data_IF_521625927242
#
_entry.id   IF_521625927242
#
_cell.length_a   1.000
_cell.length_b   1.000
_cell.length_c   1.000
_cell.angle_alpha   90.00
_cell.angle_beta   90.00
_cell.angle_gamma   90.00
#
_symmetry.space_group_name_H-M   'P 1'
#
loop_
_entity.id
_entity.type
_entity.pdbx_description
1 polymer ?
#
# COMPACT_ATOMS: atom_id res chain seq x y z
N UNK A 1 25.50 -22.22 -1.50
CA UNK A 1 27.18 -21.76 -0.41
C UNK A 1 27.19 -20.47 0.17
N UNK A 2 26.37 -20.03 -0.20
CA UNK A 2 26.33 -18.25 0.80
C UNK A 2 26.25 -18.22 1.98
N UNK A 3 24.82 -19.06 2.35
CA UNK A 3 24.25 -19.01 4.22
C UNK A 3 24.88 -19.92 4.71
N UNK A 4 25.31 -20.97 4.13
CA UNK A 4 26.76 -21.60 5.17
C UNK A 4 28.08 -20.81 5.63
N UNK A 5 28.15 -20.00 5.02
CA UNK A 5 29.33 -19.09 5.02
C UNK A 5 28.82 -17.93 5.95
N UNK A 6 27.74 -17.59 5.58
CA UNK A 6 26.64 -16.56 6.44
C UNK A 6 26.81 -16.81 8.10
N UNK A 7 26.43 -17.94 8.60
CA UNK A 7 25.93 -18.75 9.68
C UNK A 7 27.60 -18.62 10.25
N UNK A 8 28.55 -19.37 9.52
CA UNK A 8 29.67 -19.59 10.31
C UNK A 8 30.98 -18.28 10.64
N UNK A 9 30.21 -16.90 9.70
CA UNK A 9 31.05 -15.65 10.11
C UNK A 9 30.22 -15.28 11.02
N UNK A 10 29.24 -15.36 11.45
CA UNK A 10 28.44 -14.68 12.55
C UNK A 10 28.95 -15.19 13.96
N UNK A 11 28.27 -16.92 14.05
CA UNK A 11 29.24 -17.58 14.76
C UNK A 11 30.61 -17.12 15.32
N UNK A 12 31.53 -16.98 14.70
CA UNK A 12 32.90 -16.23 14.89
C UNK A 12 33.32 -15.22 15.44
N UNK A 13 31.94 -14.01 15.20
CA UNK A 13 32.05 -12.84 15.48
C UNK A 13 31.33 -12.48 16.49
N UNK A 14 30.46 -13.62 17.52
CA UNK A 14 29.69 -13.33 18.43
C UNK A 14 30.51 -14.76 19.60
N UNK A 15 30.99 -15.54 19.12
CA UNK A 15 31.74 -16.67 20.12
C UNK A 15 33.08 -16.32 20.68
N UNK A 16 33.70 -15.10 20.00
CA UNK A 16 35.02 -14.28 20.52
C UNK A 16 34.84 -13.18 21.62
N UNK A 17 33.44 -12.86 21.81
CA UNK A 17 33.44 -11.84 22.71
C UNK A 17 33.59 -12.44 24.06
N UNK A 18 34.30 -11.67 24.96
CA UNK A 18 34.74 -12.18 26.03
C UNK A 18 33.29 -11.76 27.46
N UNK A 19 32.79 -12.18 28.26
CA UNK A 19 32.39 -12.44 29.17
C UNK A 19 32.08 -10.89 29.64
N UNK A 20 31.19 -10.24 29.58
CA UNK A 20 30.60 -8.90 30.23
C UNK A 20 31.36 -7.81 28.88
N UNK A 21 31.63 -8.13 27.40
CA UNK A 21 31.82 -7.90 26.68
C UNK A 21 30.91 -6.45 26.15
N UNK A 22 31.29 -4.97 25.68
CA UNK A 22 30.26 -4.64 24.90
C UNK A 22 30.07 -4.82 23.77
N UNK A 23 28.04 -5.41 23.51
CA UNK A 23 27.78 -5.98 22.12
C UNK A 23 27.45 -4.43 21.34
N UNK A 24 28.54 -4.15 20.29
CA UNK A 24 28.36 -2.93 19.62
C UNK A 24 28.10 -3.00 18.45
N UNK A 25 26.48 -2.94 18.43
CA UNK A 25 25.36 -3.07 17.43
C UNK A 25 26.48 -2.81 15.94
N UNK A 26 26.83 -1.56 15.95
CA UNK A 26 27.66 -0.53 14.71
C UNK A 26 28.56 -2.17 14.19
N UNK A 27 29.34 -3.21 15.15
CA UNK A 27 29.97 -4.06 14.61
C UNK A 27 29.63 -5.05 14.31
N UNK A 28 28.89 -5.66 14.70
CA UNK A 28 27.43 -6.66 14.19
C UNK A 28 27.27 -6.22 12.41
N UNK A 29 26.61 -5.09 12.29
CA UNK A 29 25.75 -4.36 11.46
C UNK A 29 27.24 -4.44 9.92
N UNK A 30 28.12 -4.07 10.75
CA UNK A 30 29.81 -3.97 9.63
C UNK A 30 29.99 -4.84 9.15
N UNK A 31 29.90 -6.24 10.31
CA UNK A 31 30.36 -7.65 10.22
C UNK A 31 29.46 -8.29 9.13
N UNK A 32 27.88 -8.32 9.21
CA UNK A 32 27.02 -8.52 8.42
C UNK A 32 26.86 -8.45 7.34
N UNK A 33 27.18 -6.14 6.76
CA UNK A 33 27.20 -5.85 5.79
C UNK A 33 28.98 -6.60 4.80
N UNK A 34 29.56 -6.76 5.50
CA UNK A 34 30.83 -7.22 4.94
C UNK A 34 30.73 -8.60 4.65
N UNK A 35 30.22 -9.46 4.99
CA UNK A 35 29.75 -10.80 4.87
C UNK A 35 28.81 -10.64 3.17
N UNK A 36 27.73 -9.65 2.65
CA UNK A 36 26.85 -9.88 1.90
C UNK A 36 27.47 -9.18 1.12
N UNK A 37 28.54 -8.49 0.91
CA UNK A 37 29.27 -7.55 -0.16
C UNK A 37 29.81 -8.03 -1.56
N UNK A 38 29.12 -9.54 -1.64
CA UNK A 38 28.51 -9.67 -3.30
C UNK A 38 26.85 -10.13 -3.54
N UNK A 39 26.14 -10.40 -2.47
CA UNK A 39 24.90 -10.33 -2.73
C UNK A 39 23.97 -9.18 -2.78
N UNK A 40 24.00 -8.66 -4.01
CA UNK A 40 23.10 -7.61 -4.26
C UNK A 40 21.82 -7.77 -3.53
N UNK A 41 21.17 -7.18 -2.56
CA UNK A 41 19.77 -7.46 -1.69
C UNK A 41 19.49 -7.07 -0.37
N UNK A 42 20.20 -6.88 0.47
CA UNK A 42 19.95 -6.35 2.41
C UNK A 42 20.52 -4.72 1.53
N UNK A 43 18.98 -4.25 2.38
CA UNK A 43 18.95 -3.49 2.25
C UNK A 43 19.08 -2.37 3.61
N UNK A 44 20.05 -1.42 3.31
CA UNK A 44 20.64 -1.22 4.74
C UNK A 44 19.77 -0.74 5.59
N UNK A 45 19.60 -1.26 7.01
CA UNK A 45 18.48 -0.84 7.85
C UNK A 45 17.68 -1.54 8.40
N UNK A 46 17.37 -2.71 7.56
CA UNK A 46 16.21 -4.21 7.86
C UNK A 46 17.05 -4.77 8.89
N UNK A 47 18.20 -4.41 9.44
CA UNK A 47 18.71 -5.25 10.43
C UNK A 47 18.12 -5.12 12.01
N UNK A 48 17.01 -5.33 12.97
CA UNK A 48 17.03 -5.14 13.50
C UNK A 48 17.28 -6.67 14.76
N UNK A 49 18.32 -5.86 16.08
CA UNK A 49 18.40 -6.93 16.67
C UNK A 49 17.47 -6.78 18.09
N UNK A 50 16.74 -7.83 18.28
CA UNK A 50 15.48 -7.72 19.34
C UNK A 50 16.12 -8.62 20.36
N UNK A 51 16.60 -8.20 21.07
CA UNK A 51 17.06 -8.86 23.03
C UNK A 51 15.92 -9.75 23.72
N UNK A 52 15.48 -11.36 23.33
CA UNK A 52 15.03 -11.75 24.29
C UNK A 52 15.61 -12.32 25.11
N UNK A 53 15.12 -12.18 26.74
CA UNK A 53 15.56 -12.53 27.52
C UNK A 53 15.26 -14.47 27.53
N UNK A 54 16.74 -14.69 27.73
CA UNK A 54 16.66 -16.32 27.63
C UNK A 54 15.49 -17.25 28.84
N UNK A 55 15.78 -16.55 29.71
CA UNK A 55 14.20 -17.08 30.67
C UNK A 55 13.52 -16.66 31.13
N UNK A 56 12.11 -16.75 31.05
CA UNK A 56 10.51 -16.52 31.88
C UNK A 56 11.15 -16.71 33.16
N UNK A 57 11.78 -15.99 33.93
CA UNK A 57 11.82 -15.94 35.15
C UNK A 57 11.22 -14.30 36.31
N UNK A 58 10.00 -15.29 36.40
CA UNK A 58 9.87 -14.56 38.27
C UNK A 58 10.53 -13.75 38.49
N UNK A 59 10.50 -12.33 39.03
CA UNK A 59 11.46 -11.61 39.86
C UNK A 59 11.88 -12.72 41.00
N UNK A 60 13.21 -12.50 41.17
CA UNK A 60 13.73 -13.59 42.35
C UNK A 60 13.61 -12.55 43.65
N UNK A 61 13.29 -12.76 44.66
CA UNK A 61 12.93 -11.82 46.02
C UNK A 61 13.66 -12.24 47.30
N UNK A 62 14.76 -12.85 46.96
CA UNK A 62 15.55 -13.16 48.47
C UNK A 62 16.92 -12.11 48.27
N UNK A 63 17.30 -12.23 50.13
CA UNK A 63 18.87 -11.36 50.16
C UNK A 63 19.88 -11.47 50.08
N UNK A 64 20.02 -12.74 49.16
CA UNK A 64 21.65 -13.26 48.83
C UNK A 64 21.01 -13.84 47.02
N UNK A 65 22.24 -14.14 46.35
CA UNK A 65 22.53 -14.70 45.18
C UNK A 65 24.33 -14.75 44.81
N UNK A 66 24.43 -16.05 44.78
CA UNK A 66 25.95 -16.30 44.02
C UNK A 66 25.75 -15.62 42.61
N UNK A 67 26.29 -14.32 42.25
CA UNK A 67 26.05 -14.32 40.55
C UNK A 67 27.79 -14.65 40.15
N UNK A 68 26.81 -16.17 39.37
CA UNK A 68 27.74 -16.61 38.33
C UNK A 68 27.76 -16.40 36.71
N UNK A 69 26.84 -15.38 36.62
CA UNK A 69 26.60 -14.87 34.75
C UNK A 69 27.84 -14.86 33.94
N UNK A 70 28.10 -16.11 33.47
CA UNK A 70 28.30 -16.22 32.13
C UNK A 70 27.38 -16.30 31.13
N UNK A 71 26.27 -15.08 31.08
CA UNK A 71 26.05 -15.03 29.84
C UNK A 71 26.58 -14.20 28.42
N UNK A 72 26.83 -15.99 27.86
CA UNK A 72 27.07 -16.16 26.49
C UNK A 72 26.14 -15.13 25.68
N UNK A 73 26.49 -14.25 25.03
CA UNK A 73 25.40 -13.85 23.98
C UNK A 73 25.04 -14.37 22.72
N UNK A 74 24.05 -15.19 22.94
CA UNK A 74 23.87 -16.16 21.56
C UNK A 74 23.05 -15.53 20.51
N UNK A 75 23.47 -15.72 19.34
CA UNK A 75 22.59 -15.00 18.35
C UNK A 75 20.93 -16.26 18.70
N UNK A 76 20.00 -15.74 18.60
CA UNK A 76 19.18 -16.14 18.21
C UNK A 76 18.46 -16.05 17.02
N UNK A 77 17.66 -16.85 16.43
CA UNK A 77 17.23 -16.89 14.86
C UNK A 77 17.52 -15.70 14.05
N UNK A 78 18.87 -15.65 13.55
CA UNK A 78 19.19 -14.22 12.15
C UNK A 78 18.35 -14.88 10.96
N UNK A 79 17.45 -14.49 11.37
CA UNK A 79 16.41 -14.12 9.47
C UNK A 79 16.97 -13.06 9.05
N UNK A 80 16.95 -13.11 7.53
CA UNK A 80 17.50 -11.73 6.58
C UNK A 80 16.34 -12.52 5.61
N UNK A 81 15.39 -10.90 5.03
CA UNK A 81 14.58 -10.35 4.40
C UNK A 81 15.23 -10.30 3.45
N UNK A 82 14.82 -10.47 1.94
CA UNK A 82 15.22 -10.59 0.98
C UNK A 82 14.48 -9.32 -0.01
N UNK A 83 13.40 -9.58 0.27
CA UNK A 83 11.98 -8.52 -0.04
C UNK A 83 11.26 -7.87 0.77
N UNK A 84 10.61 -7.29 0.20
CA UNK A 84 9.55 -5.96 0.92
C UNK A 84 7.99 -6.76 0.33
N UNK A 85 7.28 -6.93 0.66
CA UNK A 85 5.61 -6.98 0.78
C UNK A 85 5.05 -5.56 1.13
N UNK A 86 5.16 -4.81 0.42
CA UNK A 86 3.87 -3.69 0.64
C UNK A 86 2.58 -4.16 1.10
N UNK A 87 1.86 -3.46 1.60
CA UNK A 87 0.50 -3.50 1.78
C UNK A 87 -0.42 -2.26 1.87
N UNK A 88 -1.11 -2.58 0.91
CA UNK A 88 -2.19 -1.28 1.13
C UNK A 88 -3.47 -1.59 1.20
N UNK A 89 -4.21 -0.63 2.24
CA UNK A 89 -5.54 -1.52 2.45
C UNK A 89 -6.41 -0.09 2.69
N UNK A 90 -7.41 -0.59 3.67
CA UNK A 90 -8.01 0.58 4.98
C UNK A 90 -8.81 -0.22 6.04
N UNK A 91 -8.69 0.78 7.01
CA UNK A 91 -9.20 0.28 8.34
C UNK A 91 -10.28 1.42 8.73
N UNK A 92 -11.22 0.86 9.38
CA UNK A 92 -12.20 2.44 9.63
C UNK A 92 -12.46 1.88 11.22
N UNK A 93 -12.13 2.83 11.79
CA UNK A 93 -12.30 2.94 12.91
C UNK A 93 -14.03 4.10 13.54
N UNK A 94 -14.64 3.61 14.61
CA UNK A 94 -15.64 3.93 15.39
C UNK A 94 -15.20 4.79 16.63
N UNK A 95 -14.94 6.44 16.52
CA UNK A 95 -14.07 7.03 17.57
C UNK A 95 -15.52 7.96 18.40
N UNK A 96 -15.42 8.11 19.59
CA UNK A 96 -16.60 8.75 20.28
C UNK A 96 -17.31 9.82 19.25
N UNK A 97 -18.25 10.35 19.60
CA UNK A 97 -18.68 11.33 18.83
C UNK A 97 -18.02 12.92 19.31
N UNK A 98 -17.77 12.95 20.70
CA UNK A 98 -16.89 14.12 21.84
C UNK A 98 -15.38 14.44 20.98
N UNK A 99 -14.98 13.27 20.46
CA UNK A 99 -13.45 13.30 20.10
C UNK A 99 -13.04 15.08 18.79
N UNK A 100 -12.43 15.98 19.24
CA UNK A 100 -11.91 16.54 18.03
C UNK A 100 -11.46 16.40 17.09
N UNK A 101 -10.85 16.67 16.13
CA UNK A 101 -10.09 16.31 15.00
C UNK A 101 -8.50 16.54 15.09
N UNK A 102 -8.33 16.64 15.94
CA UNK A 102 -6.61 16.67 16.47
C UNK A 102 -6.51 15.88 17.12
N UNK A 103 -7.37 15.42 18.30
CA UNK A 103 -7.11 14.04 18.78
C UNK A 103 -7.89 12.70 17.80
N UNK A 104 -8.45 12.85 16.97
CA UNK A 104 -8.38 11.95 16.27
C UNK A 104 -7.41 11.50 15.15
N UNK A 105 -6.78 12.75 14.39
CA UNK A 105 -5.28 12.51 14.14
C UNK A 105 -4.19 11.96 14.63
N UNK A 106 -4.45 12.84 16.25
CA UNK A 106 -3.48 11.42 16.98
C UNK A 106 -3.88 10.04 17.07
N UNK A 107 -4.97 9.57 16.84
CA UNK A 107 -5.67 8.20 17.42
C UNK A 107 -4.94 7.08 16.05
N UNK A 108 -5.71 7.80 14.88
CA UNK A 108 -5.07 7.57 13.67
C UNK A 108 -3.70 6.81 13.52
N UNK A 109 -3.23 7.76 14.45
CA UNK A 109 -1.60 7.64 14.20
C UNK A 109 -1.15 7.14 15.04
N UNK A 110 -1.54 6.99 16.03
CA UNK A 110 -1.43 5.37 17.06
C UNK A 110 -1.59 3.96 16.44
N UNK A 111 -2.70 4.48 15.97
CA UNK A 111 -3.16 2.72 15.68
C UNK A 111 -2.18 1.93 14.22
N UNK A 112 -2.02 3.03 13.39
CA UNK A 112 -0.77 2.85 12.57
C UNK A 112 0.09 2.57 13.27
N UNK A 113 0.98 2.93 14.53
CA UNK A 113 2.01 2.76 14.85
C UNK A 113 1.97 1.49 15.43
N UNK A 114 0.82 0.86 16.24
CA UNK A 114 0.65 -0.17 16.61
C UNK A 114 0.52 -1.31 15.65
N UNK A 115 -0.16 -1.21 14.40
CA UNK A 115 0.29 -2.17 13.31
C UNK A 115 1.42 -2.15 12.81
N UNK A 116 1.80 -1.12 12.51
CA UNK A 116 3.14 -1.55 12.28
C UNK A 116 4.63 -2.22 12.95
N UNK A 117 4.43 -1.80 14.40
CA UNK A 117 4.82 -2.41 15.62
C UNK A 117 4.74 -4.26 15.36
N UNK A 118 3.05 -4.62 14.71
CA UNK A 118 2.78 -5.75 14.82
C UNK A 118 3.92 -6.58 13.72
N UNK A 119 3.64 -5.83 12.44
CA UNK A 119 4.08 -6.20 11.20
C UNK A 119 5.72 -6.30 11.55
N UNK A 120 6.04 -5.72 12.26
CA UNK A 120 7.92 -5.98 12.41
C UNK A 120 8.17 -6.38 13.23
N UNK A 121 7.32 -6.94 14.20
CA UNK A 121 7.50 -8.37 14.95
C UNK A 121 6.99 -9.69 14.74
N UNK A 122 6.29 -9.50 13.35
CA UNK A 122 5.66 -11.04 12.70
C UNK A 122 7.33 -12.28 12.50
N UNK A 123 6.59 -13.50 12.86
CA UNK A 123 7.58 -14.33 12.68
C UNK A 123 7.56 -14.24 11.05
N UNK A 124 9.07 -14.77 11.04
CA UNK A 124 9.70 -15.16 9.57
C UNK A 124 8.27 -16.51 9.08
N UNK A 125 7.63 -15.63 7.91
CA UNK A 125 6.98 -16.47 7.30
C UNK A 125 5.53 -16.42 7.97
N UNK A 126 5.21 -15.61 8.55
CA UNK A 126 3.59 -15.87 9.25
C UNK A 126 3.23 -14.86 8.38
N UNK A 127 1.85 -15.24 8.05
CA UNK A 127 0.86 -14.44 7.72
C UNK A 127 0.48 -13.43 8.62
N UNK A 128 0.00 -12.58 7.78
CA UNK A 128 -0.55 -11.42 8.35
C UNK A 128 -2.26 -11.59 8.40
N UNK A 129 -2.83 -11.59 10.15
CA UNK A 129 -3.92 -11.99 10.16
C UNK A 129 -4.62 -10.45 10.71
N UNK A 130 -5.85 -10.40 9.79
CA UNK A 130 -6.79 -9.44 9.68
C UNK A 130 -7.31 -9.42 11.30
N UNK A 131 -7.60 -10.42 11.50
CA UNK A 131 -8.37 -10.51 13.36
C UNK A 131 -7.44 -10.21 14.12
N UNK A 132 -6.09 -10.09 13.84
CA UNK A 132 -5.00 -9.38 14.54
C UNK A 132 -4.87 -8.05 14.67
N UNK A 133 -5.43 -7.70 13.54
CA UNK A 133 -5.25 -6.39 13.17
C UNK A 133 -6.25 -5.35 13.99
N UNK A 134 -7.58 -6.00 13.28
CA UNK A 134 -8.24 -5.56 14.14
C UNK A 134 -8.19 -5.55 15.89
N UNK A 135 -8.05 -6.56 16.70
CA UNK A 135 -7.47 -6.98 17.78
C UNK A 135 -7.11 -5.49 18.29
N UNK A 136 -5.79 -5.38 17.75
CA UNK A 136 -4.30 -4.41 17.89
C UNK A 136 -5.17 -2.64 17.67
N UNK A 137 -6.04 -3.06 16.58
CA UNK A 137 -5.96 -1.52 16.49
C UNK A 137 -7.13 -1.18 17.42
N UNK A 138 -8.35 -2.21 17.82
CA UNK A 138 -9.11 -1.81 19.15
C UNK A 138 -9.01 -1.52 20.19
N UNK A 139 -7.59 -2.13 20.91
CA UNK A 139 -6.59 -1.52 22.28
C UNK A 139 -6.51 -0.25 22.04
N UNK A 140 -6.42 0.53 21.33
CA UNK A 140 -5.72 2.41 21.10
C UNK A 140 -7.14 2.87 21.79
N UNK A 141 -7.02 3.59 22.79
CA UNK A 141 -7.71 4.44 23.34
C UNK A 141 -8.08 5.70 22.15
N UNK A 142 -9.32 6.22 22.00
CA UNK A 142 -9.96 5.95 22.35
C UNK A 142 -11.32 4.89 21.33
N UNK A 143 -10.69 4.23 20.85
CA UNK A 143 -11.54 3.69 19.58
C UNK A 143 -12.33 2.75 20.23
N UNK A 144 -13.75 2.51 19.63
CA UNK A 144 -15.11 1.87 20.44
C UNK A 144 -15.40 0.30 19.71
N UNK A 145 -14.80 0.46 18.02
CA UNK A 145 -14.98 -0.50 17.21
C UNK A 145 -13.75 -0.41 15.99
N UNK A 146 -13.67 -1.02 15.27
CA UNK A 146 -12.66 -1.27 14.24
C UNK A 146 -13.84 -2.50 13.19
N UNK A 147 -13.61 -1.68 11.65
CA UNK A 147 -14.19 -2.47 10.84
C UNK A 147 -13.00 -2.30 9.68
N UNK A 148 -13.18 -3.80 8.96
CA UNK A 148 -11.43 -3.99 8.27
C UNK A 148 -12.54 -5.08 7.01
N UNK A 149 -12.70 -4.72 6.26
CA UNK A 149 -12.90 -5.02 4.50
C UNK A 149 -12.05 -5.73 3.57
N UNK A 150 -11.62 -7.23 3.56
CA UNK A 150 -10.49 -8.17 2.86
C UNK A 150 -10.62 -7.10 1.49
N UNK A 151 -11.33 -6.43 0.76
CA UNK A 151 -11.42 -6.39 -0.36
C UNK A 151 -10.84 -5.35 -0.61
N UNK A 152 -10.63 -4.40 0.63
CA UNK A 152 -10.15 -2.77 0.44
C UNK A 152 -8.24 -3.50 0.38
N UNK A 153 -7.77 -4.48 0.57
CA UNK A 153 -6.58 -4.77 0.54
C UNK A 153 -5.99 -5.29 -1.08
N UNK A 154 -4.62 -5.08 -0.76
CA UNK A 154 -3.76 -4.80 -2.23
C UNK A 154 -2.28 -5.53 -1.67
N UNK A 155 -1.55 -6.30 -2.15
CA UNK A 155 -0.20 -6.27 -2.06
C UNK A 155 0.33 -6.49 -3.19
N UNK A 156 1.79 -5.63 -3.13
CA UNK A 156 2.63 -5.29 -3.52
C UNK A 156 3.98 -5.83 -3.69
N UNK A 157 4.48 -6.84 -4.34
CA UNK A 157 6.13 -7.42 -4.57
C UNK A 157 6.82 -6.57 -5.28
N UNK A 158 7.99 -5.59 -4.68
CA UNK A 158 8.68 -4.69 -5.25
C UNK A 158 7.68 -3.86 -6.76
N UNK A 159 6.94 -3.10 -6.09
CA UNK A 159 5.74 -2.66 -6.65
C UNK A 159 5.11 -3.24 -7.87
N UNK A 160 5.26 -4.49 -7.94
CA UNK A 160 4.18 -5.68 -8.82
C UNK A 160 3.32 -5.71 -8.10
N UNK A 161 2.00 -5.73 -8.42
CA UNK A 161 1.02 -6.29 -7.30
C UNK A 161 1.01 -7.68 -7.42
N UNK A 162 0.10 -8.56 -6.38
CA UNK A 162 0.56 -9.83 -6.28
C UNK A 162 -0.96 -10.20 -5.90
N UNK A 163 -1.68 -11.17 -7.19
CA UNK A 163 -2.95 -11.82 -6.74
C UNK A 163 -3.25 -12.90 -6.20
N UNK A 164 -3.73 -13.03 -5.21
CA UNK A 164 -4.43 -14.19 -4.68
C UNK A 164 -3.36 -14.60 -3.52
N UNK A 165 -2.72 -13.54 -3.19
CA UNK A 165 -2.01 -13.91 -1.37
C UNK A 165 -3.50 -13.30 -0.17
N UNK A 166 -4.01 -12.22 -0.65
CA UNK A 166 -5.31 -12.04 0.27
C UNK A 166 -6.22 -13.09 0.60
N UNK A 167 -6.95 -13.66 1.51
CA UNK A 167 -8.02 -14.53 1.35
C UNK A 167 -8.91 -13.71 2.57
N UNK A 168 -10.01 -13.95 3.11
CA UNK A 168 -10.72 -13.27 3.93
C UNK A 168 -10.60 -12.75 5.39
N UNK A 169 -9.47 -13.82 5.41
CA UNK A 169 -8.53 -13.54 7.41
C UNK A 169 -7.30 -13.32 6.78
N UNK A 170 -6.78 -13.12 5.94
CA UNK A 170 -5.48 -12.86 6.33
C UNK A 170 -4.57 -12.57 4.62
N UNK A 171 -3.62 -12.25 5.05
CA UNK A 171 -2.24 -11.91 3.80
C UNK A 171 -1.24 -13.17 4.05
N UNK A 172 -1.27 -13.62 3.20
CA UNK A 172 -0.16 -14.89 2.82
C UNK A 172 1.50 -14.11 2.64
N UNK A 173 2.26 -14.79 3.76
CA UNK A 173 3.88 -13.97 3.82
C UNK A 173 4.38 -15.71 3.25
N UNK A 174 5.31 -15.29 2.19
CA UNK A 174 6.19 -16.18 1.65
C UNK A 174 7.85 -16.46 1.95
N UNK A 175 8.41 -16.95 2.12
CA UNK A 175 9.93 -17.16 2.64
C UNK A 175 10.78 -16.00 1.83
N UNK A 176 11.51 -15.06 3.20
CA UNK A 176 12.15 -13.76 3.01
C UNK A 176 11.45 -12.73 2.84
N UNK A 177 9.86 -12.83 2.79
CA UNK A 177 9.67 -11.57 2.45
C UNK A 177 9.12 -11.04 3.88
N UNK A 178 9.58 -9.49 3.70
CA UNK A 178 8.97 -8.90 5.41
C UNK A 178 7.50 -8.04 4.73
N UNK A 179 6.45 -8.12 5.65
CA UNK A 179 5.61 -7.64 5.41
C UNK A 179 5.58 -5.99 5.82
N UNK A 180 4.98 -4.90 5.49
CA UNK A 180 5.06 -3.51 5.51
C UNK A 180 4.13 -2.76 5.54
N UNK A 181 3.44 -1.79 5.70
CA UNK A 181 2.57 -1.10 5.18
C UNK A 181 2.99 -0.47 4.03
N UNK A 182 1.94 0.15 3.20
CA UNK A 182 2.37 1.48 2.20
C UNK A 182 1.09 1.70 1.83
N UNK A 183 0.84 3.17 1.42
CA UNK A 183 -0.43 4.08 1.46
C UNK A 183 -1.84 2.97 2.06
N UNK A 184 -1.57 3.18 3.26
CA UNK A 184 -2.80 2.31 4.62
C UNK A 184 -3.64 3.35 4.93
N UNK A 185 -5.00 3.55 4.42
CA UNK A 185 -5.88 4.06 5.02
C UNK A 185 -6.39 4.03 6.21
N UNK A 186 -6.12 4.53 7.58
CA UNK A 186 -6.99 4.51 8.66
C UNK A 186 -7.76 5.52 8.75
N UNK A 187 -8.83 5.72 8.87
CA UNK A 187 -9.98 6.75 8.79
C UNK A 187 -11.29 6.28 9.95
N UNK A 188 -12.38 7.23 10.44
CA UNK A 188 -13.47 7.49 11.27
C UNK A 188 -14.49 7.98 10.10
N UNK A 189 -13.96 8.08 8.78
CA UNK A 189 -15.41 8.52 8.20
C UNK A 189 -15.20 8.01 6.65
N UNK A 190 -15.45 8.70 5.68
CA UNK A 190 -15.83 8.69 3.99
C UNK A 190 -15.09 9.39 3.24
N UNK A 191 -13.65 8.85 2.67
CA UNK A 191 -13.14 9.67 2.41
C UNK A 191 -13.17 9.89 0.74
N UNK A 192 -12.50 10.56 0.20
CA UNK A 192 -12.36 10.73 -1.06
C UNK A 192 -11.64 9.84 -1.85
N UNK A 193 -11.99 9.79 -3.30
CA UNK A 193 -10.43 9.52 -4.32
C UNK A 193 -10.97 10.35 -5.77
N UNK A 194 -9.86 11.63 -5.15
CA UNK A 194 -10.32 12.61 -6.79
C UNK A 194 -9.63 11.95 -7.80
N UNK A 195 -11.31 11.76 -8.95
CA UNK A 195 -10.72 11.12 -10.34
C UNK A 195 -10.18 12.19 -11.10
N UNK A 196 -9.28 12.26 -11.97
CA UNK A 196 -9.16 13.55 -12.86
C UNK A 196 -8.62 12.82 -14.23
N UNK A 197 -9.50 12.70 -15.22
CA UNK A 197 -9.63 12.30 -16.74
C UNK A 197 -8.68 13.97 -17.12
N UNK A 198 -7.58 13.43 -17.73
CA UNK A 198 -6.22 14.14 -17.87
C UNK A 198 -6.41 14.12 -19.85
N UNK A 199 -6.56 13.30 -20.46
CA UNK A 199 -6.35 13.69 -21.52
C UNK A 199 -8.01 12.48 -22.04
N UNK A 200 -8.55 13.15 -23.07
CA UNK A 200 -9.23 12.08 -24.45
C UNK A 200 -9.12 12.60 -25.80
N UNK A 201 -8.60 11.57 -26.40
CA UNK A 201 -8.62 11.73 -28.16
C UNK A 201 -9.84 10.90 -28.87
N UNK A 202 -10.49 11.34 -29.93
CA UNK A 202 -11.47 10.63 -30.62
C UNK A 202 -10.84 10.97 -31.83
N UNK A 203 -10.79 9.96 -32.85
CA UNK A 203 -10.36 10.06 -33.66
C UNK A 203 -11.72 9.83 -35.46
N UNK A 204 -12.16 11.03 -35.84
CA UNK A 204 -12.86 10.59 -36.70
C UNK A 204 -13.51 9.36 -37.48
N UNK A 205 -14.41 8.53 -38.49
CA UNK A 205 -13.97 8.13 -39.04
C UNK A 205 -14.67 8.65 -41.06
N UNK A 206 -14.99 10.13 -40.40
CA UNK A 206 -15.54 10.46 -41.42
C UNK A 206 -15.47 12.16 -40.80
N UNK A 207 -15.27 12.99 -41.76
CA UNK A 207 -15.06 14.24 -41.61
C UNK A 207 -16.40 14.85 -41.54
N UNK A 208 -16.73 16.16 -40.56
CA UNK A 208 -17.27 16.34 -39.70
C UNK A 208 -17.19 18.48 -39.68
N UNK A 209 -18.24 18.83 -39.85
CA UNK A 209 -18.58 20.25 -39.55
C UNK A 209 -17.71 20.48 -37.70
N UNK A 210 -17.34 21.78 -38.00
CA UNK A 210 -16.94 22.15 -36.25
C UNK A 210 -18.23 22.16 -35.60
N UNK A 211 -19.15 22.59 -35.65
CA UNK A 211 -20.69 22.49 -35.05
C UNK A 211 -20.70 21.08 -34.37
N UNK A 212 -20.44 19.52 -34.88
CA UNK A 212 -20.36 18.44 -34.53
C UNK A 212 -18.94 18.31 -33.54
N UNK A 213 -18.13 18.96 -33.71
CA UNK A 213 -16.74 18.65 -32.77
C UNK A 213 -17.34 19.38 -31.60
N UNK A 214 -18.09 20.57 -31.67
CA UNK A 214 -18.29 21.17 -30.47
C UNK A 214 -19.39 20.59 -29.48
N UNK A 215 -20.10 19.89 -30.28
CA UNK A 215 -20.94 19.26 -29.90
C UNK A 215 -20.90 17.59 -29.22
N UNK A 216 -19.67 17.13 -29.91
CA UNK A 216 -19.15 15.93 -29.27
C UNK A 216 -17.95 15.94 -28.06
N UNK A 217 -17.12 17.74 -28.77
CA UNK A 217 -16.64 18.01 -27.05
C UNK A 217 -17.48 17.76 -25.57
N UNK A 218 -18.72 18.98 -26.05
CA UNK A 218 -19.86 18.97 -24.59
C UNK A 218 -20.16 17.54 -24.36
N UNK A 219 -20.56 16.56 -25.44
CA UNK A 219 -21.26 15.32 -24.82
C UNK A 219 -20.47 14.67 -24.22
N UNK A 220 -19.24 14.77 -24.49
CA UNK A 220 -17.60 14.28 -23.65
C UNK A 220 -17.83 14.05 -22.23
N UNK A 221 -17.60 16.14 -22.10
CA UNK A 221 -17.22 16.49 -20.57
C UNK A 221 -18.91 16.31 -19.97
N UNK A 222 -20.00 15.83 -20.55
CA UNK A 222 -21.31 15.60 -19.69
C UNK A 222 -20.82 14.04 -19.33
N UNK A 223 -20.61 13.43 -20.06
CA UNK A 223 -20.33 12.14 -20.06
C UNK A 223 -19.37 11.87 -18.84
N UNK A 224 -17.91 12.44 -18.78
CA UNK A 224 -17.31 12.24 -17.77
C UNK A 224 -17.59 13.08 -16.29
N UNK A 225 -18.33 14.12 -16.89
CA UNK A 225 -18.81 14.82 -15.37
C UNK A 225 -19.85 14.20 -14.29
N UNK A 226 -20.18 13.57 -14.87
CA UNK A 226 -21.79 12.31 -14.01
C UNK A 226 -21.43 11.28 -14.16
N UNK A 227 -20.43 10.74 -14.82
CA UNK A 227 -19.75 9.39 -14.84
C UNK A 227 -19.66 8.85 -13.33
N UNK A 228 -19.51 9.65 -12.14
CA UNK A 228 -19.39 9.24 -10.58
C UNK A 228 -20.39 9.56 -10.24
N UNK A 229 -21.20 10.36 -10.52
CA UNK A 229 -22.51 10.57 -10.05
C UNK A 229 -23.49 9.90 -9.05
N UNK A 230 -23.69 8.47 -9.46
CA UNK A 230 -24.16 7.64 -8.44
C UNK A 230 -23.16 6.60 -7.74
N UNK A 231 -21.82 7.01 -7.21
CA UNK A 231 -20.93 5.97 -6.94
C UNK A 231 -21.25 6.09 -5.97
N UNK A 232 -20.78 4.70 -4.94
CA UNK A 232 -20.67 4.65 -3.74
C UNK A 232 -19.38 4.14 -3.25
N UNK A 233 -19.56 3.88 -1.86
CA UNK A 233 -18.05 3.91 -1.07
C UNK A 233 -17.72 2.36 -1.70
N UNK A 234 -16.71 2.59 -1.52
CA UNK A 234 -16.07 0.62 -2.13
C UNK A 234 -16.28 0.48 -3.63
N UNK A 235 -16.96 1.50 -4.20
CA UNK A 235 -16.60 0.71 -5.61
C UNK A 235 -15.86 1.58 -6.52
N UNK A 236 -15.19 0.29 -7.18
CA UNK A 236 -14.23 0.57 -7.91
C UNK A 236 -14.67 1.45 -9.22
N UNK A 237 -13.23 2.27 -9.86
CA UNK A 237 -13.63 3.00 -11.19
C UNK A 237 -13.35 2.06 -12.34
N UNK A 238 -14.34 1.29 -12.80
CA UNK A 238 -13.97 0.28 -13.79
C UNK A 238 -13.89 1.44 -15.35
N UNK A 239 -12.52 1.00 -15.64
CA UNK A 239 -12.01 1.82 -17.08
C UNK A 239 -12.93 1.64 -17.82
N UNK A 240 -12.99 0.07 -18.12
CA UNK A 240 -13.77 0.08 -19.27
C UNK A 240 -15.26 0.77 -19.24
N UNK A 241 -16.09 0.81 -18.19
CA UNK A 241 -17.34 1.46 -18.25
C UNK A 241 -17.13 2.80 -18.97
N UNK A 242 -16.13 3.37 -18.25
CA UNK A 242 -15.82 5.02 -18.70
C UNK A 242 -15.34 4.96 -20.14
N UNK A 243 -14.63 3.96 -20.93
CA UNK A 243 -14.25 3.90 -22.23
C UNK A 243 -15.74 3.75 -22.97
N UNK A 244 -16.80 2.73 -22.18
CA UNK A 244 -17.90 2.27 -22.69
C UNK A 244 -19.18 3.15 -22.73
N UNK A 245 -18.91 4.14 -21.58
CA UNK A 245 -19.88 4.98 -21.77
C UNK A 245 -19.24 6.58 -23.17
N UNK A 246 -18.21 6.60 -23.10
CA UNK A 246 -17.48 7.78 -24.04
C UNK A 246 -18.24 6.87 -25.29
N UNK A 247 -18.02 5.81 -25.64
CA UNK A 247 -17.90 4.88 -27.20
C UNK A 247 -19.23 5.16 -27.25
N UNK A 248 -20.27 5.11 -26.56
CA UNK A 248 -22.16 5.23 -26.83
C UNK A 248 -22.47 7.03 -26.73
N UNK A 249 -21.58 7.59 -26.68
CA UNK A 249 -22.62 8.75 -26.79
C UNK A 249 -23.03 9.30 -28.30
N UNK A 250 -23.84 9.86 -28.65
CA UNK A 250 -24.98 9.81 -30.03
C UNK A 250 -24.77 11.56 -30.12
N UNK A 251 -24.42 11.76 -31.16
CA UNK A 251 -24.04 12.99 -32.01
C UNK A 251 -23.96 12.43 -33.33
N UNK A 252 -25.43 13.09 -33.75
CA UNK A 252 -25.80 12.82 -35.01
C UNK A 252 -25.04 13.27 -36.21
N UNK A 253 -24.68 12.45 -37.10
CA UNK A 253 -23.40 13.08 -37.78
C UNK A 253 -22.27 12.57 -37.55
N UNK A 254 -21.67 12.17 -36.04
CA UNK A 254 -20.29 11.94 -36.09
C UNK A 254 -20.40 10.34 -35.80
N UNK A 255 -19.13 10.04 -36.38
CA UNK A 255 -18.68 8.61 -36.18
C UNK A 255 -17.26 8.61 -35.38
N UNK A 256 -16.48 7.43 -34.67
CA UNK A 256 -15.51 8.22 -34.35
C UNK A 256 -15.33 7.02 -33.03
N UNK A 257 -14.00 6.77 -32.94
CA UNK A 257 -13.05 5.55 -31.67
C UNK A 257 -12.74 6.20 -30.59
N UNK A 258 -12.42 6.32 -29.33
CA UNK A 258 -11.93 6.80 -28.23
C UNK A 258 -10.16 5.48 -28.69
N UNK A 259 -9.40 6.83 -29.16
CA UNK A 259 -7.55 5.97 -29.09
C UNK A 259 -6.62 6.62 -28.18
N UNK A 260 -7.70 7.47 -27.65
CA UNK A 260 -6.67 8.12 -26.06
C UNK A 260 -7.72 8.41 -24.82
N UNK A 261 -7.59 7.60 -23.51
CA UNK A 261 -8.43 7.94 -22.43
C UNK A 261 -7.90 7.55 -21.52
N UNK A 262 -6.88 8.94 -20.64
CA UNK A 262 -5.55 8.89 -19.48
C UNK A 262 -6.72 9.56 -18.38
N UNK A 263 -6.38 8.61 -17.25
CA UNK A 263 -6.72 8.48 -15.63
C UNK A 263 -5.59 9.07 -14.76
N UNK A 264 -6.33 10.07 -13.80
CA UNK A 264 -5.27 9.85 -12.57
C UNK A 264 -6.30 9.60 -11.88
N UNK A 265 -5.82 9.18 -10.48
CA UNK A 265 -6.67 8.90 -9.03
C UNK A 265 -5.65 9.31 -7.97
N UNK A 266 -5.97 10.70 -7.19
CA UNK A 266 -5.15 10.44 -5.80
C UNK A 266 -6.36 10.31 -4.49
N UNK A 267 -6.26 9.47 -3.46
CA UNK A 267 -6.63 9.10 -2.58
C UNK A 267 -6.66 10.68 -1.63
N UNK A 268 -7.68 11.21 -0.82
CA UNK A 268 -7.40 12.03 0.21
C UNK A 268 -7.05 11.84 1.15
N UNK A 269 -6.93 9.94 1.44
CA UNK A 269 -6.73 9.52 2.99
C UNK A 269 -5.52 9.15 3.12
N UNK A 270 -4.65 8.73 2.12
CA UNK A 270 -3.04 8.27 2.32
C UNK A 270 -2.38 9.00 1.04
N UNK A 271 -2.92 9.83 0.05
CA UNK A 271 -2.02 10.30 -0.49
C UNK A 271 -1.57 9.67 -1.92
N UNK A 272 -2.40 8.34 -2.03
CA UNK A 272 -2.09 7.57 -2.86
C UNK A 272 -2.53 7.85 -4.25
N UNK A 273 -1.37 7.84 -5.26
CA UNK A 273 -2.20 7.90 -6.39
C UNK A 273 -2.00 6.96 -7.59
N UNK A 274 -3.01 6.77 -8.42
CA UNK A 274 -3.52 5.87 -9.41
C UNK A 274 -3.64 6.46 -10.91
N UNK A 275 -3.23 6.11 -11.21
CA UNK A 275 -2.81 6.35 -12.94
C UNK A 275 -3.45 4.94 -14.45
N UNK A 276 -3.87 5.12 -15.57
CA UNK A 276 -4.34 4.47 -16.07
C UNK A 276 -4.55 5.08 -17.24
N UNK A 277 -4.40 4.29 -18.44
CA UNK A 277 -4.44 5.12 -19.93
C UNK A 277 -4.89 3.49 -20.87
N UNK A 278 -5.09 3.87 -21.92
CA UNK A 278 -5.63 2.49 -23.03
C UNK A 278 -4.69 1.54 -23.25
N UNK A 279 -3.65 1.62 -22.79
CA UNK A 279 -2.12 0.82 -22.92
C UNK A 279 -2.03 -0.22 -21.89
N UNK A 280 -2.84 0.33 -20.27
CA UNK A 280 -2.48 -0.27 -18.97
C UNK A 280 -4.16 -1.46 -18.82
N UNK A 281 -5.19 -0.03 -19.07
CA UNK A 281 -6.42 -0.38 -19.09
C UNK A 281 -7.19 -0.95 -17.66
N UNK A 282 -6.45 0.03 -16.52
CA UNK A 282 -6.80 -1.23 -15.01
C UNK A 282 -7.52 -0.13 -14.52
N UNK A 283 -8.15 -0.74 -13.45
CA UNK A 283 -9.38 -0.13 -12.61
C UNK A 283 -8.59 0.67 -11.70
N UNK A 284 -9.31 1.90 -11.35
CA UNK A 284 -9.08 2.32 -9.97
C UNK A 284 -9.60 1.72 -9.12
N UNK A 285 -8.54 1.53 -7.79
CA UNK A 285 -8.97 0.66 -6.83
C UNK A 285 -9.78 1.80 -5.85
N UNK A 286 -11.05 1.59 -5.50
CA UNK A 286 -11.64 2.49 -4.40
C UNK A 286 -12.02 2.00 -2.89
N UNK A 287 -11.73 2.03 -1.71
CA UNK A 287 -11.56 1.19 -0.94
C UNK A 287 -13.14 1.38 -0.15
N UNK A 288 -13.70 0.70 0.41
CA UNK A 288 -14.72 0.90 1.41
C UNK A 288 -15.03 1.80 2.04
N UNK A 289 -13.57 2.40 2.27
CA UNK A 289 -14.47 3.77 3.61
C UNK A 289 -13.46 5.12 2.20
N UNK A 290 -13.82 4.75 0.83
CA UNK A 290 -13.58 5.93 0.28
C UNK A 290 -14.55 5.99 -1.06
N UNK A 291 -15.20 7.26 -1.70
CA UNK A 291 -15.90 7.21 -2.72
C UNK A 291 -15.07 7.94 -3.94
N UNK A 292 -15.05 7.76 -5.04
CA UNK A 292 -14.43 8.28 -6.12
C UNK A 292 -15.65 9.64 -6.25
N UNK A 293 -15.13 10.34 -6.73
CA UNK A 293 -15.16 11.84 -6.95
C UNK A 293 -14.87 12.40 -8.05
N UNK A 294 -15.54 12.12 -9.44
CA UNK A 294 -15.02 13.41 -10.14
C UNK A 294 -14.45 14.94 -10.41
N UNK A 295 -13.05 15.01 -10.45
CA UNK A 295 -13.13 16.71 -10.89
C UNK A 295 -13.61 17.08 -11.88
N UNK A 296 -13.61 18.36 -11.66
CA UNK A 296 -14.76 19.31 -13.26
C UNK A 296 -13.52 18.82 -14.14
N UNK A 297 -14.19 18.25 -15.29
CA UNK A 297 -13.26 17.72 -16.66
C UNK A 297 -13.42 19.09 -17.65
N UNK A 298 -12.35 19.62 -18.15
CA UNK A 298 -11.82 20.77 -18.72
C UNK A 298 -12.83 20.40 -20.63
N UNK A 299 -13.42 20.49 -21.19
CA UNK A 299 -13.78 20.66 -22.59
C UNK A 299 -12.01 20.75 -23.59
N UNK A 300 -11.22 21.46 -22.74
CA UNK A 300 -10.12 21.60 -23.29
C UNK A 300 -8.81 20.00 -23.54
N UNK A 301 -9.77 19.50 -22.76
CA UNK A 301 -8.61 18.14 -22.43
C UNK A 301 -9.28 16.80 -23.51
N UNK A 302 -10.35 17.33 -24.64
CA UNK A 302 -11.11 16.51 -25.33
C UNK A 302 -10.15 17.32 -26.69
N UNK A 303 -9.35 16.38 -27.51
CA UNK A 303 -8.63 16.28 -28.69
C UNK A 303 -9.13 15.16 -29.71
N UNK A 304 -9.83 16.16 -30.97
CA UNK A 304 -10.65 15.37 -32.27
C UNK A 304 -9.90 15.41 -33.39
N UNK A 305 -9.42 13.71 -33.82
CA UNK A 305 -8.71 13.85 -34.72
C UNK A 305 -9.47 13.69 -36.20
N UNK A 306 -9.87 14.58 -37.36
CA UNK A 306 -10.00 14.20 -38.53
C UNK A 306 -9.33 13.43 -39.12
N UNK A 307 -10.26 12.09 -39.94
CA UNK A 307 -9.05 11.66 -40.92
C UNK A 307 -8.20 12.15 -42.08
N UNK A 308 -8.43 13.14 -42.54
CA UNK A 308 -7.93 14.00 -43.66
C UNK A 308 -6.88 15.21 -43.44
N UNK A 309 -6.40 15.01 -41.26
CA UNK A 309 -5.41 15.87 -41.45
C UNK A 309 -4.23 16.06 -41.52
N UNK A 310 -3.65 14.78 -42.23
CA UNK A 310 -2.24 14.36 -42.38
C UNK A 310 -1.72 14.40 -43.79
N UNK A 311 -2.29 14.45 -44.88
CA UNK A 311 -2.05 15.71 -46.23
C UNK A 311 -2.08 16.83 -46.64
N UNK A 312 -1.46 17.37 -45.85
CA UNK A 312 -1.76 18.97 -46.06
C UNK A 312 -0.26 19.51 -46.22
#
# INVERSE_FOLDING_TARGET
MGDLIFLLFMQNSISGLQPSADVQKSVIASTIAGATTPATGIETGTLKLIPEPWCQRSLFKGDDFKVSFVEQAVLGDVFAYDKILNITGALKLTLPASIIDAEKTATRNKVRDVITAYLDNLKSQADVVFADIIAIAAEVEPVLAVDLDPDDFRVALNDTEETGRISKEKIEIREFEKARLDNFCITDGVETVQIEVTAVTLTLTTEVTDGVKDALRTAVANVINNFLSSAKPGEDVIYANLKNALLNILVVGASYNVTELTLSAISASDDRTQGTDISTAKDIHVRSVEIAVMSTFAESAVTIIDPQASNG
#
